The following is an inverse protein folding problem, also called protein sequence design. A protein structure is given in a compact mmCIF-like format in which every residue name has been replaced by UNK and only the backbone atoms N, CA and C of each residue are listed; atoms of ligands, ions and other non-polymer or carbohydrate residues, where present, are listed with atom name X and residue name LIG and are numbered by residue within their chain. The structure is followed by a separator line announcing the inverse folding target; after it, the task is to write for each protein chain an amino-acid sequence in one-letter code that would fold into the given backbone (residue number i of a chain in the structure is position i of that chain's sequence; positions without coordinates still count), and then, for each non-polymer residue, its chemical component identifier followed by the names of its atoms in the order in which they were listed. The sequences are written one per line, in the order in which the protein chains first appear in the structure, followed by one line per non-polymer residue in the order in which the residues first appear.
data_IF_466143736372
#
_entry.id   IF_466143736372
#
_cell.length_a   1.000
_cell.length_b   1.000
_cell.length_c   1.000
_cell.angle_alpha   90.00
_cell.angle_beta   90.00
_cell.angle_gamma   90.00
#
_symmetry.space_group_name_H-M   'P 1'
#
loop_
_entity.id
_entity.type
_entity.pdbx_description
1 polymer ?
#
# COMPACT_ATOMS: atom_id res chain seq x y z
N UNK A 1 -10.25 23.33 0.18
CA UNK A 1 -10.61 24.44 1.28
C UNK A 1 -11.25 25.35 -0.12
N UNK A 2 -12.42 25.41 -0.42
CA UNK A 2 -13.08 26.81 -0.58
C UNK A 2 -14.81 26.43 -0.07
N UNK A 3 -14.68 27.35 0.90
CA UNK A 3 -16.09 27.20 1.48
C UNK A 3 -17.31 27.99 0.63
N UNK A 4 -18.37 27.04 0.74
CA UNK A 4 -19.36 27.97 0.01
C UNK A 4 -20.55 28.99 0.96
N UNK A 5 -20.34 29.48 1.04
CA UNK A 5 -21.72 30.58 1.59
C UNK A 5 -23.20 30.27 1.87
N UNK A 6 -24.03 29.63 2.28
CA UNK A 6 -24.86 30.10 2.84
C UNK A 6 -25.44 31.33 2.48
N UNK A 7 -26.90 31.74 1.21
CA UNK A 7 -27.65 32.60 1.63
C UNK A 7 -28.71 32.13 1.00
N UNK A 8 -29.95 32.43 1.61
CA UNK A 8 -31.29 31.82 1.56
C UNK A 8 -32.22 31.77 1.99
N UNK A 9 -32.90 32.96 2.55
CA UNK A 9 -34.20 33.64 3.02
C UNK A 9 -34.04 35.03 2.54
N UNK A 10 -35.43 34.88 1.99
CA UNK A 10 -36.63 35.87 2.42
C UNK A 10 -38.12 35.54 3.01
N UNK A 11 -38.44 36.35 4.16
CA UNK A 11 -39.66 36.23 4.59
C UNK A 11 -40.82 37.30 3.51
N UNK A 12 -41.74 36.54 3.99
CA UNK A 12 -43.51 37.35 3.15
C UNK A 12 -43.48 38.31 4.09
N UNK A 13 -43.54 39.52 3.76
CA UNK A 13 -43.70 41.28 3.84
C UNK A 13 -45.35 41.36 3.55
N UNK A 14 -46.48 41.99 3.53
CA UNK A 14 -47.74 41.94 3.23
C UNK A 14 -46.99 44.04 2.83
N UNK A 15 -47.53 44.32 1.28
CA UNK A 15 -47.85 45.53 0.79
C UNK A 15 -49.50 46.03 0.76
N UNK A 16 -49.25 47.40 2.23
CA UNK A 16 -50.60 48.23 2.49
C UNK A 16 -50.52 49.21 1.12
N UNK A 17 -51.81 49.32 0.31
CA UNK A 17 -52.29 50.10 -0.05
C UNK A 17 -51.60 51.19 -0.78
N UNK A 18 -51.65 51.28 -1.94
CA UNK A 18 -51.95 53.10 -2.57
C UNK A 18 -53.62 53.39 -3.18
N UNK A 19 -53.93 54.26 -2.62
CA UNK A 19 -55.49 54.68 -2.87
C UNK A 19 -55.23 56.02 -4.31
N UNK A 20 -55.52 56.00 -5.20
CA UNK A 20 -55.64 56.55 -6.28
C UNK A 20 -57.35 57.36 -6.63
N UNK A 21 -57.39 58.73 -6.56
CA UNK A 21 -58.38 59.26 -7.40
C UNK A 21 -59.87 59.21 -7.12
N UNK A 22 -60.34 60.36 -6.32
CA UNK A 22 -61.53 60.82 -6.60
C UNK A 22 -61.90 61.17 -7.58
N UNK A 23 -63.04 61.32 -8.39
CA UNK A 23 -64.10 61.52 -9.81
C UNK A 23 -64.81 62.08 -9.04
N UNK A 24 -65.08 63.21 -9.45
CA UNK A 24 -67.45 63.84 -9.61
C UNK A 24 -68.21 63.40 -9.91
N UNK A 25 -68.97 64.04 -8.62
CA UNK A 25 -70.25 62.94 -8.70
C UNK A 25 -71.22 62.67 -9.89
N UNK A 26 -72.08 62.10 -10.18
CA UNK A 26 -73.17 61.68 -10.97
C UNK A 26 -74.27 60.99 -10.42
N UNK A 27 -75.58 61.58 -9.98
CA UNK A 27 -76.57 61.20 -9.51
C UNK A 27 -77.16 60.03 -9.89
N UNK A 28 -77.14 59.07 -9.34
CA UNK A 28 -78.41 57.78 -9.88
C UNK A 28 -78.95 57.00 -8.75
N UNK A 29 -80.30 58.20 -8.40
CA UNK A 29 -81.66 57.13 -7.62
C UNK A 29 -81.41 56.24 -7.15
N UNK A 30 -81.72 55.91 -5.88
CA UNK A 30 -82.24 54.75 -5.33
C UNK A 30 -83.01 54.44 -5.73
N UNK A 31 -83.10 53.05 -5.93
CA UNK A 31 -84.26 52.24 -6.00
C UNK A 31 -84.19 51.05 -4.54
N UNK A 32 -85.55 50.59 -4.61
CA UNK A 32 -85.49 49.90 -3.70
C UNK A 32 -85.03 48.46 -3.29
N UNK A 33 -84.11 48.15 -2.40
CA UNK A 33 -83.99 46.89 -2.40
C UNK A 33 -84.92 45.77 -2.28
N UNK A 34 -85.22 45.25 -3.05
CA UNK A 34 -86.29 43.63 -3.58
C UNK A 34 -85.60 42.83 -2.80
N UNK A 35 -86.96 41.90 -1.71
CA UNK A 35 -86.15 40.62 -0.97
C UNK A 35 -85.34 39.56 -1.54
N UNK A 36 -84.75 38.88 -1.39
CA UNK A 36 -83.34 38.06 -2.20
C UNK A 36 -84.83 36.73 -1.77
N UNK A 37 -84.75 36.34 -3.45
CA UNK A 37 -85.36 35.21 -3.24
C UNK A 37 -85.06 33.85 -3.30
N UNK A 38 -85.64 32.90 -2.83
CA UNK A 38 -84.95 31.21 -2.38
C UNK A 38 -84.24 30.62 -4.06
N UNK A 39 -84.61 31.26 -5.19
CA UNK A 39 -83.96 30.95 -5.92
C UNK A 39 -82.51 31.96 -6.25
N UNK A 40 -82.64 32.88 -5.85
CA UNK A 40 -81.74 33.99 -6.15
C UNK A 40 -80.19 33.52 -5.49
N UNK A 41 -80.69 33.45 -4.07
CA UNK A 41 -79.67 32.43 -3.13
C UNK A 41 -79.27 30.90 -3.84
N UNK A 42 -80.29 30.18 -4.49
CA UNK A 42 -79.10 29.06 -5.36
C UNK A 42 -78.83 29.51 -6.54
N UNK A 43 -78.64 30.76 -7.32
CA UNK A 43 -78.15 31.60 -8.40
C UNK A 43 -76.85 31.52 -7.92
N UNK A 44 -76.87 32.43 -7.01
CA UNK A 44 -75.48 32.65 -6.10
C UNK A 44 -74.60 31.12 -5.41
N UNK A 45 -75.51 30.06 -4.93
CA UNK A 45 -74.84 28.99 -4.50
C UNK A 45 -74.32 28.27 -5.71
N UNK A 46 -74.86 28.63 -6.96
CA UNK A 46 -74.49 27.72 -8.47
C UNK A 46 -73.35 28.31 -8.75
N UNK A 47 -73.00 30.03 -8.66
CA UNK A 47 -72.02 30.60 -9.41
C UNK A 47 -71.05 30.68 -8.44
N UNK A 48 -71.21 30.44 -7.27
CA UNK A 48 -69.67 30.44 -6.32
C UNK A 48 -69.40 28.96 -6.14
N UNK A 49 -70.07 27.77 -6.63
CA UNK A 49 -70.04 26.42 -6.63
C UNK A 49 -68.94 26.27 -7.64
N UNK A 50 -69.03 26.82 -8.95
CA UNK A 50 -68.63 27.43 -10.21
C UNK A 50 -67.19 28.04 -10.45
N UNK A 51 -66.98 29.28 -9.07
CA UNK A 51 -65.68 29.61 -9.21
C UNK A 51 -65.09 28.84 -8.13
N UNK A 52 -65.41 28.13 -7.52
CA UNK A 52 -65.08 27.94 -6.20
C UNK A 52 -64.08 26.14 -7.43
N UNK A 53 -65.20 25.59 -8.15
CA UNK A 53 -64.41 24.38 -9.17
C UNK A 53 -63.47 25.32 -9.98
N UNK A 54 -63.88 26.26 -10.97
CA UNK A 54 -62.81 26.90 -11.50
C UNK A 54 -61.18 27.19 -11.17
N UNK A 55 -61.51 28.21 -9.83
CA UNK A 55 -60.24 28.26 -9.11
C UNK A 55 -59.17 27.04 -8.46
N UNK A 56 -60.63 25.99 -8.34
CA UNK A 56 -59.79 24.67 -7.44
C UNK A 56 -58.85 23.84 -8.82
N UNK A 57 -59.72 23.83 -9.86
CA UNK A 57 -59.53 23.43 -10.97
C UNK A 57 -57.98 24.43 -11.63
N UNK A 58 -57.63 25.44 -12.12
CA UNK A 58 -56.84 26.20 -11.97
C UNK A 58 -55.53 26.17 -11.04
N UNK A 59 -55.77 25.98 -9.95
CA UNK A 59 -54.69 25.29 -9.13
C UNK A 59 -54.02 24.53 -8.86
N UNK A 60 -55.22 23.26 -9.23
CA UNK A 60 -54.27 21.59 -9.38
C UNK A 60 -53.95 21.89 -10.65
N UNK A 61 -53.86 22.17 -11.71
CA UNK A 61 -53.33 22.89 -13.16
C UNK A 61 -52.03 23.37 -13.14
N UNK A 62 -52.02 23.96 -12.17
CA UNK A 62 -50.80 24.89 -11.80
C UNK A 62 -49.30 24.17 -10.65
N UNK A 63 -50.47 23.35 -10.32
CA UNK A 63 -49.42 22.34 -9.07
C UNK A 63 -48.94 20.89 -9.82
N UNK A 64 -49.72 20.70 -10.82
CA UNK A 64 -49.65 19.76 -11.71
C UNK A 64 -48.30 19.66 -12.59
N UNK A 65 -48.54 21.25 -13.18
CA UNK A 65 -47.49 21.59 -14.57
C UNK A 65 -46.36 21.92 -13.48
N UNK A 66 -46.96 21.88 -12.28
CA UNK A 66 -45.03 22.49 -11.49
C UNK A 66 -44.33 21.30 -11.65
N UNK A 67 -45.39 19.97 -10.48
CA UNK A 67 -44.55 18.49 -10.51
C UNK A 67 -44.15 17.70 -11.79
N UNK A 68 -44.78 18.59 -12.83
CA UNK A 68 -44.58 17.93 -14.50
C UNK A 68 -43.07 18.10 -14.20
N UNK A 69 -42.93 19.76 -14.28
CA UNK A 69 -41.30 20.21 -14.73
C UNK A 69 -39.99 19.65 -13.52
N UNK A 70 -40.63 19.27 -12.55
CA UNK A 70 -39.74 18.85 -11.52
C UNK A 70 -39.56 17.44 -11.57
N UNK A 71 -40.17 16.79 -12.34
CA UNK A 71 -40.49 15.41 -12.99
C UNK A 71 -39.28 15.26 -13.70
N UNK A 72 -39.33 15.88 -14.81
CA UNK A 72 -38.44 16.15 -16.24
C UNK A 72 -37.11 16.24 -15.62
N UNK A 73 -37.19 17.39 -14.94
CA UNK A 73 -35.66 17.69 -14.11
C UNK A 73 -34.95 16.79 -13.77
N UNK A 74 -36.09 15.79 -12.46
CA UNK A 74 -35.19 14.40 -12.16
C UNK A 74 -35.01 13.30 -12.69
N UNK A 75 -35.71 13.17 -13.83
CA UNK A 75 -35.46 12.32 -14.83
C UNK A 75 -34.09 12.85 -15.88
N UNK A 76 -33.83 13.90 -16.34
CA UNK A 76 -32.72 13.96 -16.72
C UNK A 76 -31.67 14.19 -15.65
N UNK A 77 -31.91 14.32 -14.42
CA UNK A 77 -30.30 14.08 -13.35
C UNK A 77 -30.12 12.32 -13.23
N UNK A 78 -31.52 12.02 -13.62
CA UNK A 78 -31.43 10.47 -13.08
C UNK A 78 -30.55 9.78 -14.30
N UNK A 79 -31.13 9.87 -15.72
CA UNK A 79 -30.01 10.31 -16.62
C UNK A 79 -28.48 9.58 -16.59
N UNK A 80 -28.50 11.30 -16.01
CA UNK A 80 -26.79 12.10 -16.24
C UNK A 80 -26.06 11.24 -15.22
N UNK A 81 -26.79 10.41 -14.22
CA UNK A 81 -26.46 10.03 -13.03
C UNK A 81 -26.21 8.31 -13.76
N UNK A 82 -26.90 7.79 -14.17
CA UNK A 82 -26.74 6.31 -14.66
C UNK A 82 -25.31 6.44 -15.71
N UNK A 83 -25.79 7.47 -16.33
CA UNK A 83 -24.41 7.39 -17.37
C UNK A 83 -22.77 7.52 -16.47
N UNK A 84 -22.78 8.55 -15.66
CA UNK A 84 -21.66 8.50 -14.86
C UNK A 84 -21.68 6.90 -14.31
N UNK A 85 -22.43 6.69 -13.80
CA UNK A 85 -22.44 4.95 -12.98
C UNK A 85 -21.37 4.23 -13.47
N UNK A 86 -22.03 4.37 -15.28
CA UNK A 86 -22.04 3.18 -16.18
C UNK A 86 -20.35 3.71 -16.23
N UNK A 87 -20.09 4.77 -16.65
CA UNK A 87 -18.95 4.88 -16.86
C UNK A 87 -17.73 5.13 -15.45
N UNK A 88 -17.99 5.27 -14.56
CA UNK A 88 -17.26 4.80 -13.71
C UNK A 88 -17.06 3.64 -13.32
N UNK A 89 -17.91 2.54 -13.27
CA UNK A 89 -18.35 1.46 -13.39
C UNK A 89 -17.03 0.70 -14.30
N UNK A 90 -17.34 0.77 -15.93
CA UNK A 90 -16.23 0.41 -16.83
C UNK A 90 -14.93 1.02 -16.23
N UNK A 91 -14.17 2.09 -15.95
CA UNK A 91 -12.84 2.59 -15.81
C UNK A 91 -12.55 1.56 -14.43
N UNK A 92 -13.57 1.47 -13.41
CA UNK A 92 -13.04 0.64 -12.47
C UNK A 92 -12.69 -0.58 -12.86
N UNK A 93 -13.73 -1.20 -13.37
CA UNK A 93 -13.15 -2.75 -14.02
C UNK A 93 -11.77 -3.07 -14.80
N UNK A 94 -11.74 -1.65 -15.69
CA UNK A 94 -10.13 -1.83 -16.55
C UNK A 94 -8.85 -1.41 -15.26
N UNK A 95 -9.43 -0.31 -14.42
CA UNK A 95 -8.29 -0.42 -13.64
C UNK A 95 -7.96 -1.52 -12.65
N UNK A 96 -8.99 -2.86 -12.18
CA UNK A 96 -9.06 -3.58 -11.56
C UNK A 96 -8.40 -4.71 -12.36
N UNK A 97 -8.25 -4.86 -13.44
CA UNK A 97 -7.89 -5.47 -14.40
C UNK A 97 -6.57 -5.02 -15.07
N UNK A 98 -5.69 -3.67 -14.79
CA UNK A 98 -4.61 -3.44 -14.55
C UNK A 98 -4.16 -3.50 -13.55
N UNK A 99 -4.37 -3.54 -12.17
CA UNK A 99 -4.02 -3.99 -10.76
C UNK A 99 -3.52 -5.21 -11.08
N UNK A 100 -4.37 -6.29 -11.43
CA UNK A 100 -4.14 -7.50 -11.43
C UNK A 100 -3.01 -7.71 -12.31
N UNK A 101 -3.39 -7.56 -13.21
CA UNK A 101 -1.47 -7.62 -14.36
C UNK A 101 -0.41 -7.10 -13.59
N UNK A 102 -0.39 -5.98 -13.07
CA UNK A 102 0.80 -5.32 -12.16
C UNK A 102 1.34 -6.38 -11.29
N UNK A 103 0.13 -7.03 -10.32
CA UNK A 103 0.58 -8.01 -9.46
C UNK A 103 1.11 -9.33 -10.32
N UNK A 104 0.44 -9.34 -10.62
CA UNK A 104 1.55 -10.35 -11.42
C UNK A 104 3.09 -10.50 -12.47
N UNK A 105 3.43 -9.02 -12.57
CA UNK A 105 4.17 -8.46 -13.34
C UNK A 105 5.24 -8.25 -12.06
N UNK A 106 4.47 -7.99 -10.86
CA UNK A 106 5.64 -7.73 -10.07
C UNK A 106 5.82 -9.11 -9.43
N UNK A 107 5.46 -9.87 -8.77
CA UNK A 107 5.41 -11.46 -8.72
C UNK A 107 6.75 -11.88 -9.63
N UNK A 108 6.36 -11.89 -10.94
CA UNK A 108 7.69 -12.33 -11.90
C UNK A 108 9.28 -11.70 -11.77
N UNK A 109 8.91 -10.25 -11.55
CA UNK A 109 10.13 -9.15 -11.26
C UNK A 109 10.89 -9.94 -9.71
N UNK A 110 9.58 -9.86 -8.72
CA UNK A 110 10.20 -10.44 -7.59
C UNK A 110 10.81 -11.87 -7.50
N UNK A 111 10.37 -12.83 -8.42
CA UNK A 111 11.10 -14.34 -8.45
C UNK A 111 12.85 -14.23 -9.56
N UNK A 112 12.93 -13.27 -10.36
CA UNK A 112 13.62 -13.07 -11.56
C UNK A 112 14.89 -12.44 -10.72
N UNK A 113 14.23 -11.68 -9.56
CA UNK A 113 15.49 -10.74 -8.91
C UNK A 113 16.23 -12.10 -8.04
N UNK A 114 15.27 -13.06 -7.29
CA UNK A 114 16.17 -13.69 -6.20
C UNK A 114 16.53 -14.27 -6.83
N UNK A 115 16.25 -15.04 -8.25
CA UNK A 115 16.92 -15.94 -9.01
C UNK A 115 18.29 -15.41 -9.53
N UNK A 116 18.02 -13.90 -10.05
CA UNK A 116 19.45 -13.66 -10.16
C UNK A 116 20.33 -13.49 -8.83
N UNK A 117 20.20 -12.89 -7.71
CA UNK A 117 20.55 -12.79 -6.32
C UNK A 117 21.36 -14.09 -5.98
N UNK A 118 20.55 -15.23 -6.20
CA UNK A 118 21.05 -16.53 -5.68
C UNK A 118 22.11 -16.54 -6.83
N UNK A 119 22.01 -16.74 -8.24
CA UNK A 119 23.04 -17.06 -9.10
C UNK A 119 24.35 -16.75 -8.77
N UNK A 120 24.06 -14.55 -8.55
CA UNK A 120 25.29 -14.16 -8.43
C UNK A 120 26.11 -15.20 -7.06
N UNK A 121 25.42 -15.54 -5.55
CA UNK A 121 25.80 -16.01 -4.51
C UNK A 121 26.40 -17.36 -4.97
N UNK A 122 26.21 -18.31 -5.70
CA UNK A 122 26.05 -19.65 -5.60
C UNK A 122 27.69 -19.95 -5.53
N UNK A 123 28.70 -19.26 -5.71
CA UNK A 123 29.98 -19.43 -5.35
C UNK A 123 30.49 -19.19 -4.41
N UNK A 124 29.66 -18.32 -3.49
CA UNK A 124 30.04 -18.11 -1.95
C UNK A 124 30.12 -18.73 -0.71
N UNK A 125 30.33 -18.68 0.23
CA UNK A 125 30.45 -19.20 1.31
C UNK A 125 30.43 -18.33 2.34
N UNK A 126 29.47 -18.59 3.23
CA UNK A 126 29.49 -17.85 4.84
C UNK A 126 29.55 -18.49 5.86
N UNK A 127 31.21 -18.20 6.17
CA UNK A 127 31.65 -18.55 7.65
C UNK A 127 31.14 -17.86 8.86
N UNK A 128 31.10 -18.38 9.68
CA UNK A 128 30.53 -18.03 10.95
C UNK A 128 31.56 -18.32 12.42
N UNK A 129 31.54 -17.37 13.28
CA UNK A 129 32.54 -17.78 14.37
C UNK A 129 33.83 -17.09 14.39
N UNK A 130 34.19 -16.71 13.80
CA UNK A 130 35.77 -16.06 13.10
C UNK A 130 35.91 -14.66 14.38
N UNK A 131 36.50 -14.70 15.23
CA UNK A 131 36.51 -13.59 15.87
C UNK A 131 37.14 -12.64 14.86
N UNK A 132 36.51 -10.91 15.40
CA UNK A 132 36.78 -9.56 14.80
C UNK A 132 38.20 -9.68 15.06
N UNK A 133 39.29 -9.81 16.34
CA UNK A 133 40.55 -9.64 16.32
C UNK A 133 41.07 -10.22 14.72
N UNK A 134 40.47 -11.02 13.93
CA UNK A 134 41.13 -11.39 13.01
C UNK A 134 41.03 -9.84 12.10
N UNK A 135 42.01 -9.16 11.81
CA UNK A 135 42.24 -8.12 10.64
C UNK A 135 41.79 -8.58 9.45
N UNK A 136 41.75 -7.65 9.14
CA UNK A 136 41.19 -7.90 7.01
C UNK A 136 42.53 -8.68 6.06
N UNK A 137 43.38 -8.05 6.62
CA UNK A 137 44.53 -8.69 5.79
C UNK A 137 45.10 -9.99 6.00
N UNK A 138 44.54 -10.73 7.38
CA UNK A 138 44.75 -11.84 7.58
C UNK A 138 43.73 -12.66 7.33
N UNK A 139 42.20 -12.21 6.94
CA UNK A 139 41.09 -12.68 6.43
C UNK A 139 42.02 -14.35 5.60
N UNK A 140 41.87 -13.83 4.32
CA UNK A 140 42.35 -14.49 3.14
C UNK A 140 43.18 -15.59 3.97
N UNK A 141 44.37 -15.40 4.38
CA UNK A 141 44.98 -16.82 4.71
C UNK A 141 44.59 -17.34 5.75
N UNK A 142 44.00 -17.11 6.15
CA UNK A 142 43.09 -17.73 7.67
C UNK A 142 42.43 -18.68 7.27
N UNK A 143 41.13 -18.13 6.14
CA UNK A 143 40.10 -18.83 5.34
C UNK A 143 40.95 -19.90 4.27
N UNK A 144 41.82 -19.88 3.69
CA UNK A 144 42.79 -20.39 3.04
C UNK A 144 43.72 -21.69 3.71
N UNK A 145 43.60 -21.06 4.76
CA UNK A 145 44.12 -22.50 5.90
C UNK A 145 43.41 -23.36 6.29
N UNK A 146 42.35 -22.81 6.71
CA UNK A 146 40.53 -23.75 7.23
C UNK A 146 40.20 -24.66 5.71
N UNK A 147 40.15 -24.00 4.93
CA UNK A 147 39.72 -24.90 3.57
C UNK A 147 41.24 -26.08 3.28
N UNK A 148 42.10 -25.51 3.48
CA UNK A 148 42.98 -26.71 3.21
C UNK A 148 43.10 -27.52 4.76
N UNK A 149 42.51 -27.77 5.85
CA UNK A 149 42.94 -28.68 6.65
C UNK A 149 40.97 -29.29 6.69
N UNK A 150 40.20 -28.69 5.61
CA UNK A 150 38.71 -29.13 4.92
C UNK A 150 39.20 -30.23 4.02
N UNK A 151 39.98 -29.80 3.30
CA UNK A 151 40.21 -30.60 1.70
C UNK A 151 42.00 -30.76 1.79
N UNK A 152 42.61 -31.59 2.80
CA UNK A 152 44.21 -31.71 2.58
C UNK A 152 44.64 -32.22 1.24
N UNK A 153 44.29 -32.48 0.36
CA UNK A 153 44.72 -33.06 -0.89
C UNK A 153 44.21 -31.98 -1.72
N UNK A 154 43.59 -30.60 -1.59
CA UNK A 154 43.51 -30.15 -2.77
C UNK A 154 44.63 -29.22 -2.61
N UNK A 155 44.67 -28.78 -4.36
CA UNK A 155 45.66 -27.96 -4.28
C UNK A 155 45.71 -26.29 -4.16
N UNK A 156 46.26 -25.71 -4.28
CA UNK A 156 46.50 -24.25 -4.21
C UNK A 156 45.98 -23.85 -5.46
N UNK A 157 46.11 -24.05 -6.82
CA UNK A 157 45.18 -23.76 -7.68
C UNK A 157 43.22 -24.11 -7.29
N UNK A 158 43.03 -25.04 -6.95
CA UNK A 158 41.37 -25.61 -6.66
C UNK A 158 40.82 -25.05 -5.74
N UNK A 159 41.91 -24.58 -4.21
CA UNK A 159 41.77 -23.32 -3.47
C UNK A 159 41.29 -22.03 -3.67
N UNK A 160 41.35 -22.19 -4.35
CA UNK A 160 41.40 -20.68 -5.22
C UNK A 160 40.36 -19.77 -4.43
N UNK A 161 40.49 -18.88 -3.85
CA UNK A 161 39.70 -17.91 -3.30
C UNK A 161 39.56 -16.28 -3.97
N UNK A 162 38.93 -15.88 -4.71
CA UNK A 162 38.23 -14.49 -5.75
C UNK A 162 38.52 -13.57 -4.64
N UNK A 163 37.54 -14.05 -3.38
CA UNK A 163 37.41 -12.48 -2.54
C UNK A 163 37.20 -13.19 -1.05
N UNK A 164 37.49 -12.48 -0.04
CA UNK A 164 37.39 -12.66 1.18
C UNK A 164 36.88 -11.79 2.05
N UNK A 165 35.47 -11.38 2.84
CA UNK A 165 35.40 -10.16 3.35
C UNK A 165 34.97 -10.12 4.61
N UNK A 166 34.31 -9.86 5.34
CA UNK A 166 33.74 -9.88 6.62
C UNK A 166 32.30 -8.67 5.97
N UNK A 167 30.83 -9.76 6.26
CA UNK A 167 29.82 -9.08 5.88
C UNK A 167 29.67 -7.23 6.38
N UNK A 168 29.17 -6.57 5.75
CA UNK A 168 28.22 -5.45 6.15
C UNK A 168 27.45 -5.07 6.89
N UNK A 169 28.09 -5.69 7.87
CA UNK A 169 27.03 -5.06 8.84
C UNK A 169 28.00 -4.56 10.07
N UNK A 170 27.26 -3.29 10.72
CA UNK A 170 28.41 -2.78 12.34
C UNK A 170 28.39 -3.87 12.88
N UNK A 171 30.06 -3.77 13.48
CA UNK A 171 30.63 -4.99 14.28
C UNK A 171 29.49 -5.13 15.90
N UNK A 172 29.35 -6.14 16.19
CA UNK A 172 28.37 -6.38 17.24
C UNK A 172 29.14 -5.62 18.41
N UNK A 173 28.53 -5.37 19.55
CA UNK A 173 29.37 -5.00 20.96
C UNK A 173 29.85 -6.21 21.79
N UNK A 174 28.72 -6.85 21.46
CA UNK A 174 28.88 -8.10 22.04
C UNK A 174 30.10 -9.35 21.09
N UNK A 175 31.18 -9.44 21.79
CA UNK A 175 32.57 -10.45 20.83
C UNK A 175 32.08 -11.44 20.98
N UNK A 176 31.11 -12.33 21.26
CA UNK A 176 30.35 -13.51 21.23
C UNK A 176 29.70 -13.32 19.86
N UNK A 177 29.46 -12.63 19.03
CA UNK A 177 28.84 -12.91 17.43
C UNK A 177 29.51 -12.13 16.51
N UNK A 178 30.48 -12.27 16.53
CA UNK A 178 31.42 -12.10 15.52
C UNK A 178 30.76 -11.67 14.12
N UNK A 179 30.95 -10.64 12.88
CA UNK A 179 30.63 -10.34 12.23
C UNK A 179 31.20 -11.71 10.98
N UNK A 180 30.11 -12.78 10.20
CA UNK A 180 30.24 -13.79 9.13
C UNK A 180 31.48 -13.24 8.06
N UNK A 181 32.04 -14.10 7.50
CA UNK A 181 32.95 -13.94 6.73
C UNK A 181 32.19 -14.52 5.55
N UNK A 182 32.37 -13.65 4.55
CA UNK A 182 31.61 -14.08 2.86
C UNK A 182 32.87 -14.62 2.07
N UNK A 183 32.94 -15.27 1.21
CA UNK A 183 34.45 -15.91 0.83
C UNK A 183 33.96 -16.38 -0.57
N UNK A 184 34.20 -16.47 -1.79
CA UNK A 184 33.71 -16.44 -2.80
C UNK A 184 35.07 -17.43 -3.82
N UNK A 185 34.43 -18.33 -3.95
CA UNK A 185 35.41 -19.56 -4.55
C UNK A 185 35.14 -19.53 -6.34
N UNK A 186 36.42 -19.36 -7.13
CA UNK A 186 36.90 -19.64 -8.50
C UNK A 186 35.53 -20.80 -9.08
N UNK A 187 36.00 -21.95 -8.13
CA UNK A 187 35.27 -23.33 -8.99
C UNK A 187 34.19 -23.80 -8.00
N UNK A 188 33.19 -24.06 -8.73
CA UNK A 188 31.74 -24.29 -7.74
C UNK A 188 31.38 -26.07 -7.20
N UNK A 189 32.10 -26.74 -7.99
CA UNK A 189 32.39 -28.27 -7.43
C UNK A 189 33.36 -28.11 -6.14
N UNK A 190 34.07 -27.23 -6.00
CA UNK A 190 35.28 -27.21 -4.99
C UNK A 190 34.69 -26.60 -3.72
N UNK A 191 33.43 -26.01 -3.80
CA UNK A 191 32.46 -25.44 -2.92
C UNK A 191 31.77 -26.15 -2.57
N UNK A 192 30.96 -27.07 -3.21
CA UNK A 192 30.59 -28.00 -2.79
C UNK A 192 31.14 -29.05 -1.71
N UNK A 193 32.18 -29.67 -2.34
CA UNK A 193 33.13 -30.47 -1.90
C UNK A 193 33.62 -29.81 -0.03
N UNK A 194 33.87 -28.70 -0.30
CA UNK A 194 33.69 -28.12 1.21
C UNK A 194 32.93 -27.76 2.25
N UNK A 195 32.41 -27.71 1.66
CA UNK A 195 30.66 -27.49 2.53
C UNK A 195 30.48 -28.90 2.63
N UNK A 196 30.54 -30.01 2.22
CA UNK A 196 30.45 -31.12 2.70
C UNK A 196 30.99 -31.92 3.39
N UNK A 197 32.62 -31.58 3.74
CA UNK A 197 33.24 -31.66 4.24
C UNK A 197 33.07 -30.83 5.63
N UNK A 198 33.18 -29.50 5.48
CA UNK A 198 32.37 -28.79 6.76
C UNK A 198 31.14 -29.81 7.79
N UNK A 199 30.43 -29.97 7.45
CA UNK A 199 29.20 -30.69 7.54
C UNK A 199 29.89 -31.88 8.07
N UNK A 200 30.46 -32.71 8.13
CA UNK A 200 31.06 -33.88 8.65
C UNK A 200 32.05 -33.97 9.71
N UNK A 201 32.83 -32.62 9.29
CA UNK A 201 34.21 -32.55 10.14
C UNK A 201 34.09 -31.82 11.34
N UNK A 202 32.27 -30.50 11.31
CA UNK A 202 32.61 -29.56 12.39
C UNK A 202 34.28 -28.59 12.85
N UNK A 203 34.53 -28.06 11.83
CA UNK A 203 36.04 -27.33 11.83
C UNK A 203 36.06 -26.67 13.03
N UNK A 204 36.91 -26.25 13.78
CA UNK A 204 37.14 -25.08 14.63
C UNK A 204 38.60 -24.02 14.26
N UNK A 205 38.38 -22.70 14.88
CA UNK A 205 39.40 -22.22 14.90
C UNK A 205 39.42 -21.75 16.10
N UNK A 206 40.99 -21.52 17.06
CA UNK A 206 41.20 -21.39 17.91
C UNK A 206 40.25 -21.68 19.27
N UNK A 207 40.19 -22.86 18.99
CA UNK A 207 39.25 -23.65 19.77
C UNK A 207 37.55 -23.24 19.66
N UNK A 208 37.18 -22.28 18.99
CA UNK A 208 35.79 -22.15 18.81
C UNK A 208 35.32 -22.98 18.10
N UNK A 209 33.91 -23.73 17.45
CA UNK A 209 33.24 -24.50 16.90
C UNK A 209 32.73 -22.92 15.55
N UNK A 210 33.58 -22.93 14.25
CA UNK A 210 33.28 -22.48 12.87
C UNK A 210 31.67 -23.15 12.40
N UNK A 211 31.07 -22.69 11.91
CA UNK A 211 29.81 -22.89 11.11
C UNK A 211 29.73 -22.19 9.24
N UNK A 212 29.54 -23.53 8.58
CA UNK A 212 29.50 -22.94 6.88
C UNK A 212 28.09 -23.35 6.44
N UNK A 213 27.86 -21.81 5.79
CA UNK A 213 26.67 -21.81 5.31
C UNK A 213 26.69 -21.10 3.97
N UNK A 214 25.80 -21.92 3.11
CA UNK A 214 25.51 -21.04 1.86
C UNK A 214 24.98 -19.66 1.69
N UNK A 215 25.41 -18.80 1.21
CA UNK A 215 25.54 -17.60 1.40
C UNK A 215 24.16 -17.07 0.42
N UNK A 216 22.96 -17.09 0.40
CA UNK A 216 21.63 -17.33 -0.17
C UNK A 216 20.95 -15.36 0.08
N UNK A 217 20.42 -15.44 -0.78
CA UNK A 217 19.90 -14.11 -0.77
C UNK A 217 18.70 -14.08 -0.08
N UNK A 218 18.31 -12.63 0.56
CA UNK A 218 17.60 -12.31 2.18
C UNK A 218 16.26 -12.66 1.85
N UNK A 219 15.56 -12.86 0.73
CA UNK A 219 14.50 -13.56 0.33
C UNK A 219 14.52 -14.81 0.61
N UNK A 220 15.32 -15.20 -0.17
CA UNK A 220 15.11 -16.88 0.19
C UNK A 220 15.38 -17.13 1.55
N UNK A 221 15.76 -16.62 2.20
CA UNK A 221 16.04 -16.34 3.94
C UNK A 221 14.70 -16.35 4.84
N UNK A 222 14.01 -15.49 4.06
CA UNK A 222 12.98 -14.90 4.83
C UNK A 222 12.15 -16.44 4.30
N UNK A 223 11.74 -16.62 2.85
CA UNK A 223 10.70 -17.79 2.78
C UNK A 223 11.27 -19.06 3.49
N UNK A 224 12.45 -19.77 3.67
CA UNK A 224 12.80 -20.50 4.55
C UNK A 224 12.63 -20.76 6.24
N UNK A 225 12.99 -19.05 6.51
CA UNK A 225 12.18 -19.09 7.87
C UNK A 225 10.61 -19.02 8.12
N UNK A 226 9.85 -18.65 7.00
CA UNK A 226 8.61 -18.83 7.24
C UNK A 226 8.15 -20.66 7.23
N UNK A 227 8.59 -21.22 6.56
CA UNK A 227 8.49 -22.72 6.25
C UNK A 227 8.87 -23.45 7.50
N UNK A 228 9.86 -22.65 8.34
CA UNK A 228 10.37 -23.42 9.68
C UNK A 228 9.08 -24.07 10.52
N UNK A 229 8.26 -24.00 10.52
CA UNK A 229 7.15 -24.93 11.44
C UNK A 229 7.04 -26.31 10.00
N UNK A 230 6.50 -25.94 8.94
CA UNK A 230 7.02 -26.98 8.17
C UNK A 230 7.60 -28.05 8.33
N UNK A 231 9.22 -27.27 8.00
CA UNK A 231 10.22 -28.80 8.28
C UNK A 231 10.71 -29.37 9.55
N UNK A 232 9.81 -28.73 10.55
CA UNK A 232 10.17 -29.07 11.97
C UNK A 232 9.07 -30.20 12.10
N UNK A 233 7.95 -30.27 11.45
CA UNK A 233 6.76 -30.67 12.01
C UNK A 233 7.21 -31.94 10.66
N UNK A 234 7.76 -31.80 9.13
CA UNK A 234 8.08 -32.77 8.19
C UNK A 234 9.15 -33.61 8.95
N UNK A 235 10.11 -33.25 9.65
CA UNK A 235 11.38 -33.88 10.52
C UNK A 235 10.47 -34.89 11.54
N UNK A 236 9.43 -34.76 12.72
CA UNK A 236 8.76 -35.20 13.66
C UNK A 236 8.12 -36.09 12.83
N UNK A 237 7.58 -35.93 11.54
CA UNK A 237 6.62 -36.81 10.65
C UNK A 237 7.42 -37.78 10.40
N UNK A 238 8.66 -37.86 10.44
CA UNK A 238 9.46 -38.83 9.27
C UNK A 238 9.83 -38.50 7.74
N UNK A 239 9.88 -37.35 7.58
CA UNK A 239 9.85 -37.24 6.33
C UNK A 239 11.11 -36.32 6.29
N UNK A 240 12.07 -36.83 5.16
CA UNK A 240 13.07 -36.51 4.83
C UNK A 240 13.31 -34.87 4.20
N UNK A 241 13.56 -33.58 4.22
CA UNK A 241 13.34 -32.79 3.18
C UNK A 241 14.83 -32.19 2.97
N UNK A 242 14.90 -31.68 1.71
CA UNK A 242 15.69 -30.79 0.87
C UNK A 242 15.61 -29.43 0.63
N UNK A 243 16.73 -28.59 0.59
CA UNK A 243 16.18 -27.48 -0.25
C UNK A 243 17.19 -27.14 -1.27
N UNK A 244 16.49 -27.02 -2.79
CA UNK A 244 16.61 -26.84 -3.91
C UNK A 244 17.28 -25.23 -4.31
N UNK A 245 17.47 -24.84 -5.70
CA UNK A 245 17.91 -23.97 -6.24
C UNK A 245 16.88 -22.95 -6.76
N UNK A 246 16.82 -21.94 -6.94
CA UNK A 246 16.68 -20.89 -5.70
C UNK A 246 16.14 -20.94 -4.34
N UNK A 247 14.80 -21.39 -4.30
CA UNK A 247 13.90 -21.80 -3.21
C UNK A 247 12.60 -22.57 -3.94
N UNK A 248 12.69 -24.13 -3.57
CA UNK A 248 12.45 -25.25 -3.28
C UNK A 248 11.84 -26.45 -1.98
N UNK A 249 11.23 -26.48 -1.56
CA UNK A 249 11.38 -27.71 -0.72
C UNK A 249 11.02 -29.07 -1.32
N UNK A 250 11.85 -30.16 -1.53
CA UNK A 250 11.79 -31.21 -1.89
C UNK A 250 11.82 -32.28 -0.87
N UNK A 251 10.51 -32.95 -0.33
CA UNK A 251 10.50 -34.10 0.83
C UNK A 251 10.28 -35.46 0.04
N UNK A 252 10.88 -36.20 0.83
CA UNK A 252 10.48 -37.37 0.16
C UNK A 252 10.43 -38.57 1.92
N UNK A 253 9.84 -39.51 1.71
CA UNK A 253 9.36 -40.88 2.72
C UNK A 253 9.25 -42.15 1.24
N UNK A 254 10.06 -43.13 1.43
CA UNK A 254 10.17 -44.18 0.54
C UNK A 254 10.27 -43.71 -0.44
N UNK A 255 9.28 -43.96 -1.56
CA UNK A 255 9.13 -43.87 -2.91
C UNK A 255 8.43 -42.75 -2.64
N UNK A 256 7.98 -41.95 -2.12
CA UNK A 256 6.87 -40.83 -1.92
C UNK A 256 7.83 -39.47 -1.97
N UNK A 257 7.92 -38.83 -3.31
CA UNK A 257 8.52 -37.00 -3.06
C UNK A 257 7.35 -36.13 -3.58
N UNK A 258 7.47 -35.03 -2.99
CA UNK A 258 7.00 -33.89 -2.91
C UNK A 258 7.63 -33.17 -3.17
N UNK A 259 6.93 -31.83 -3.92
CA UNK A 259 7.84 -30.09 -4.04
C UNK A 259 7.03 -29.40 -3.72
N UNK A 260 7.23 -28.52 -2.35
CA UNK A 260 6.79 -26.86 -2.61
C UNK A 260 7.81 -26.05 -3.15
N UNK A 261 7.04 -24.93 -4.00
CA UNK A 261 7.57 -23.97 -4.69
C UNK A 261 7.51 -22.76 -4.17
N UNK A 262 6.17 -22.51 -3.43
CA UNK A 262 5.67 -21.17 -2.61
C UNK A 262 5.41 -21.42 -1.34
N UNK A 263 5.44 -20.11 -0.75
CA UNK A 263 5.25 -20.43 1.09
C UNK A 263 3.79 -20.36 0.97
N UNK A 264 3.18 -19.92 0.07
CA UNK A 264 1.69 -19.41 -0.02
C UNK A 264 0.88 -20.83 0.32
N UNK A 265 1.28 -21.96 -0.86
CA UNK A 265 0.47 -23.55 -0.61
C UNK A 265 1.17 -24.01 0.49
N UNK A 266 1.97 -23.69 1.87
CA UNK A 266 2.10 -24.37 2.71
C UNK A 266 1.27 -25.03 3.73
N UNK A 267 0.34 -24.57 3.51
CA UNK A 267 -1.38 -25.16 4.48
C UNK A 267 -1.26 -26.47 3.78
N UNK A 268 -1.52 -26.39 2.60
CA UNK A 268 -2.14 -26.72 1.12
C UNK A 268 -1.64 -28.17 1.31
N UNK A 269 -0.11 -28.10 1.15
CA UNK A 269 0.93 -29.23 1.18
C UNK A 269 1.14 -29.82 2.28
N UNK A 270 1.07 -29.33 3.82
CA UNK A 270 0.78 -29.88 4.98
C UNK A 270 -0.22 -30.58 5.06
N UNK A 271 -1.57 -30.10 4.83
CA UNK A 271 -2.99 -30.82 4.84
C UNK A 271 -2.11 -32.37 3.89
N UNK A 272 -2.04 -31.80 2.64
CA UNK A 272 -1.62 -32.90 1.29
C UNK A 272 -0.71 -34.17 2.05
N UNK A 273 -0.01 -33.99 3.00
CA UNK A 273 0.66 -34.45 3.52
C UNK A 273 0.45 -35.28 5.00
N UNK A 274 -0.32 -34.95 5.66
CA UNK A 274 -1.81 -34.86 6.86
C UNK A 274 -0.37 -34.94 8.31
N UNK A 275 0.06 -33.46 7.83
CA UNK A 275 0.92 -32.99 8.70
C UNK A 275 0.25 -31.76 9.66
N UNK A 276 -0.17 -31.94 10.91
CA UNK A 276 -0.19 -30.66 11.35
C UNK A 276 0.70 -29.60 11.85
N UNK A 277 0.38 -28.47 11.33
CA UNK A 277 1.71 -27.69 11.53
C UNK A 277 1.24 -26.95 13.05
N UNK A 278 2.34 -26.43 13.89
CA UNK A 278 2.54 -26.20 14.47
C UNK A 278 2.97 -24.75 14.42
N UNK A 279 2.52 -23.43 14.85
CA UNK A 279 3.57 -22.02 14.53
C UNK A 279 3.85 -21.71 15.70
N UNK A 280 4.82 -21.53 16.74
CA UNK A 280 5.43 -20.53 17.90
C UNK A 280 4.53 -19.84 17.93
N UNK A 281 4.16 -19.42 19.24
CA UNK A 281 3.28 -18.05 19.65
C UNK A 281 4.25 -16.73 19.15
N UNK A 282 3.42 -16.02 18.52
CA UNK A 282 3.91 -15.06 17.80
C UNK A 282 4.82 -14.03 19.05
N UNK A 283 5.92 -13.22 18.78
CA UNK A 283 6.25 -12.71 20.20
C UNK A 283 5.64 -11.42 19.77
N UNK A 284 4.71 -10.77 20.49
CA UNK A 284 4.21 -9.22 20.40
C UNK A 284 5.28 -8.33 19.70
N UNK A 285 6.21 -8.51 20.26
CA UNK A 285 7.49 -7.38 20.30
C UNK A 285 7.35 -7.05 18.89
N UNK A 286 7.33 -8.13 17.52
CA UNK A 286 7.89 -7.93 16.60
C UNK A 286 7.03 -7.20 15.48
N UNK A 287 6.30 -7.03 15.38
CA UNK A 287 4.75 -6.47 14.87
C UNK A 287 5.42 -5.10 15.00
N UNK A 288 5.50 -4.44 15.73
CA UNK A 288 5.63 -2.64 16.58
C UNK A 288 6.89 -2.33 15.53
N UNK A 289 8.28 -3.34 15.18
CA UNK A 289 9.53 -2.94 14.35
C UNK A 289 8.69 -2.74 13.09
N UNK A 290 7.87 -2.95 12.31
CA UNK A 290 7.75 -3.12 10.93
C UNK A 290 6.89 -1.82 10.88
N UNK A 291 6.08 -1.84 11.42
CA UNK A 291 4.93 -0.55 11.34
C UNK A 291 5.80 0.75 11.33
N UNK A 292 6.20 0.78 12.18
CA UNK A 292 6.67 1.85 13.03
C UNK A 292 7.94 2.84 11.54
N UNK A 293 8.03 1.73 10.40
CA UNK A 293 9.12 2.55 9.61
C UNK A 293 8.75 3.11 8.72
N UNK A 294 7.28 2.79 8.39
CA UNK A 294 6.20 3.78 7.13
C UNK A 294 5.36 4.93 7.34
N UNK A 295 5.61 5.10 8.79
CA UNK A 295 4.94 6.30 8.87
C UNK A 295 6.11 7.69 8.63
N UNK A 296 6.19 7.78 7.62
CA UNK A 296 6.79 9.12 7.16
C UNK A 296 5.98 10.09 7.26
N UNK A 297 6.50 11.55 8.31
CA UNK A 297 5.07 12.33 8.57
C UNK A 297 5.13 13.25 7.20
N UNK A 298 3.76 13.85 7.40
CA UNK A 298 3.55 14.66 6.08
C UNK A 298 5.49 15.77 5.89
N UNK A 299 5.79 15.64 4.97
CA UNK A 299 6.87 16.22 4.26
C UNK A 299 6.21 17.54 3.91
N UNK A 300 6.48 18.55 4.65
CA UNK A 300 6.38 20.04 4.41
C UNK A 300 7.33 20.48 3.12
N UNK A 301 7.05 20.50 1.64
CA UNK A 301 7.90 21.07 0.96
C UNK A 301 8.10 22.92 1.76
N UNK A 302 9.92 23.45 1.23
CA UNK A 302 10.23 24.18 1.17
C UNK A 302 9.76 25.14 0.62
N UNK A 303 9.09 26.37 1.23
CA UNK A 303 8.59 27.89 0.22
C UNK A 303 9.89 28.22 -0.18
N UNK A 304 9.83 28.56 -1.17
CA UNK A 304 10.64 29.32 -2.42
C UNK A 304 11.14 30.88 -1.42
N UNK A 305 11.78 31.74 -1.31
CA UNK A 305 11.79 32.84 -1.57
C UNK A 305 11.03 34.13 -2.10
N UNK A 306 10.62 34.70 -1.78
CA UNK A 306 10.47 35.82 -2.76
C UNK A 306 11.49 36.92 -2.67
N UNK A 307 11.78 37.60 -4.01
CA UNK A 307 12.70 38.71 -4.12
C UNK A 307 12.96 40.01 -3.03
N UNK A 308 13.84 40.16 -2.65
CA UNK A 308 13.40 41.83 -1.99
C UNK A 308 13.53 42.87 -2.82
N UNK A 309 12.32 43.88 -2.66
CA UNK A 309 12.50 45.34 -3.29
C UNK A 309 13.15 45.90 -2.53
N UNK A 310 14.00 46.44 -3.68
CA UNK A 310 15.41 47.65 -3.56
C UNK A 310 14.89 48.55 -2.67
N UNK A 311 15.55 49.21 -1.62
CA UNK A 311 15.50 50.02 -0.71
C UNK A 311 15.52 51.74 -2.11
N UNK A 312 15.07 53.20 -2.35
CA UNK A 312 15.30 53.72 -2.77
C UNK A 312 16.86 54.67 -2.56
N UNK A 313 17.08 55.15 -3.82
CA UNK A 313 18.77 55.67 -3.85
C UNK A 313 18.39 57.41 -2.96
N UNK A 314 19.72 57.05 -2.02
CA UNK A 314 20.23 58.69 -1.28
C UNK A 314 20.52 59.20 -2.14
N UNK A 315 20.05 60.87 -1.65
CA UNK A 315 21.07 62.07 -2.54
C UNK A 315 22.37 62.05 -1.78
N UNK A 316 23.01 62.78 -2.89
CA UNK A 316 24.67 63.09 -2.67
C UNK A 316 24.49 64.62 -1.30
N UNK A 317 25.22 64.73 -0.51
CA UNK A 317 25.93 65.59 0.23
C UNK A 317 26.55 65.99 -0.20
N UNK A 318 27.08 67.64 -0.12
CA UNK A 318 27.68 68.40 -0.68
C UNK A 318 29.03 69.32 0.63
N UNK A 319 30.04 68.82 0.45
CA UNK A 319 31.46 69.47 0.84
C UNK A 319 31.25 69.86 2.49
N UNK A 320 32.26 69.79 2.91
CA UNK A 320 33.25 70.75 3.24
C UNK A 320 34.24 70.39 3.77
N UNK A 321 35.57 70.76 2.58
CA UNK A 321 37.02 71.03 3.10
C UNK A 321 37.53 71.48 4.64
N UNK A 322 37.87 70.51 5.16
CA UNK A 322 39.23 71.14 6.36
C UNK A 322 40.57 70.75 6.67
N UNK A 323 41.58 71.14 6.50
CA UNK A 323 42.82 70.88 7.22
C UNK A 323 43.60 69.80 7.00
#
# INVERSE_FOLDING_TARGET
MFRAKEDGRPSLAHSQADSGSDSEGSEAEKTPATPLTKEDLRAMLRETSADIKAYTAAALEKQITGLKKELEVLTSRTDHNERLIKDTQTKTTALHKDTELLQDRMLYLEDGLEDLNNRSRRQNIRIRGIPETVLPDAILPTIKAIFQSLLPNASDQELYIERAHRALRPPTYNPNTPRDIITKLLYFPVKEQLMKAARSHQPTYQDQQIHFYQDLAPTTLKKRRELKPLTTALIESGWRYMWGHPFKLSVKKGEQSFTLHQVADMQDFADHLGITLRYPAQDPNQATKETASHRGGPRTLPTRPQPKRGSPPTQPEQDDMNT
#
